data_IF_529920454005
#
_entry.id   IF_529920454005
#
_cell.length_a   1.000
_cell.length_b   1.000
_cell.length_c   1.000
_cell.angle_alpha   90.00
_cell.angle_beta   90.00
_cell.angle_gamma   90.00
#
_symmetry.space_group_name_H-M   'P 1'
#
loop_
_entity.id
_entity.type
_entity.pdbx_description
1 polymer ?
#
# COMPACT_ATOMS: atom_id res chain seq x y z
N UNK A 1 -18.74 0.09 9.74
CA UNK A 1 -18.24 -1.66 9.79
C UNK A 1 -16.46 -1.44 10.07
N UNK A 2 -15.97 -1.11 10.92
CA UNK A 2 -14.83 -0.86 11.19
C UNK A 2 -13.96 -2.48 10.54
N UNK A 3 -13.61 -1.99 9.43
CA UNK A 3 -13.07 -2.95 8.61
C UNK A 3 -11.35 -2.80 8.86
N UNK A 4 -10.80 -3.70 9.77
CA UNK A 4 -9.69 -3.51 10.52
C UNK A 4 -8.73 -4.04 9.31
N UNK A 5 -8.30 -3.20 8.51
CA UNK A 5 -6.95 -4.03 7.80
C UNK A 5 -6.04 -4.73 8.95
N UNK A 6 -6.07 -5.64 8.71
CA UNK A 6 -5.25 -6.78 9.26
C UNK A 6 -4.39 -7.58 8.48
N UNK A 7 -3.00 -6.63 8.58
CA UNK A 7 -1.74 -6.97 7.46
C UNK A 7 -1.03 -8.32 8.69
N UNK A 8 -0.24 -9.21 7.60
CA UNK A 8 0.62 -9.81 7.89
C UNK A 8 1.57 -9.51 8.20
N UNK A 9 2.66 -10.52 9.39
CA UNK A 9 3.81 -10.07 9.50
C UNK A 9 4.40 -9.03 8.05
N UNK A 10 4.65 -9.70 6.97
CA UNK A 10 5.20 -9.62 5.80
C UNK A 10 4.31 -7.79 5.08
N UNK A 11 3.10 -7.91 5.37
CA UNK A 11 2.46 -6.75 4.83
C UNK A 11 2.72 -5.61 5.92
N UNK A 12 3.09 -5.57 7.38
CA UNK A 12 3.08 -4.94 8.66
C UNK A 12 5.10 -4.68 7.73
N UNK A 13 5.63 -5.30 7.36
CA UNK A 13 6.84 -4.78 7.05
C UNK A 13 6.67 -4.01 5.53
N UNK A 14 6.32 -4.55 4.69
CA UNK A 14 5.86 -3.48 3.44
C UNK A 14 5.15 -2.13 3.83
N UNK A 15 4.02 -2.26 4.61
CA UNK A 15 3.64 -0.85 5.11
C UNK A 15 4.52 -0.11 5.81
N UNK A 16 5.28 -0.51 6.45
CA UNK A 16 6.35 0.06 7.37
C UNK A 16 7.38 1.28 5.71
N UNK A 17 7.69 0.10 5.09
CA UNK A 17 8.72 0.32 4.24
C UNK A 17 8.12 1.28 3.01
N UNK A 18 6.62 1.20 2.86
CA UNK A 18 6.38 2.28 2.10
C UNK A 18 5.89 3.39 2.56
N UNK A 19 5.67 3.09 3.79
CA UNK A 19 5.27 4.67 4.65
C UNK A 19 6.65 5.57 4.55
N UNK A 20 8.04 4.89 4.67
CA UNK A 20 9.23 5.75 4.96
C UNK A 20 9.91 5.93 3.65
N UNK A 21 9.42 5.54 2.54
CA UNK A 21 9.45 5.94 0.81
C UNK A 21 8.57 7.01 0.67
N UNK A 22 7.34 6.97 1.05
CA UNK A 22 6.43 8.29 1.13
C UNK A 22 6.93 9.28 1.43
N UNK A 23 7.57 8.86 2.93
CA UNK A 23 7.53 10.04 3.75
C UNK A 23 9.45 10.82 3.06
N UNK A 24 10.02 9.79 2.16
CA UNK A 24 11.35 10.29 1.51
C UNK A 24 10.94 11.44 0.64
N UNK A 25 9.89 10.82 -0.46
CA UNK A 25 9.68 11.72 -1.67
C UNK A 25 8.71 12.76 -1.50
N UNK A 26 7.74 12.56 -0.54
CA UNK A 26 6.67 13.67 -0.22
C UNK A 26 7.06 14.72 0.71
N UNK A 27 7.26 13.86 1.68
CA UNK A 27 7.87 14.92 3.33
C UNK A 27 6.39 14.67 4.37
N UNK A 28 5.61 13.76 3.42
CA UNK A 28 4.46 13.66 4.33
C UNK A 28 4.39 12.22 5.04
N UNK A 29 4.25 12.34 6.67
CA UNK A 29 4.46 11.13 7.49
C UNK A 29 3.04 10.71 7.84
N UNK A 30 2.54 9.41 7.18
CA UNK A 30 1.09 8.87 7.80
C UNK A 30 0.91 8.02 8.84
N UNK A 31 0.21 8.03 9.60
CA UNK A 31 0.38 7.18 10.86
C UNK A 31 -0.43 6.23 10.92
N UNK A 32 0.59 4.97 10.53
CA UNK A 32 0.33 3.82 10.55
C UNK A 32 -0.29 3.32 12.04
N UNK A 33 -0.66 4.05 12.60
CA UNK A 33 -1.70 3.19 13.89
C UNK A 33 -3.10 3.45 13.85
N UNK A 34 -3.66 3.87 12.71
CA UNK A 34 -4.73 4.40 12.27
C UNK A 34 -5.54 3.87 11.27
N UNK A 35 -6.47 3.01 10.99
CA UNK A 35 -7.05 2.88 9.31
C UNK A 35 -7.05 4.06 8.66
N UNK A 36 -7.24 5.10 9.15
CA UNK A 36 -7.59 6.29 7.87
C UNK A 36 -5.88 6.71 7.43
N UNK A 37 -4.94 6.41 8.02
CA UNK A 37 -3.93 6.83 7.88
C UNK A 37 -2.79 5.88 7.39
N UNK A 38 -3.23 4.87 7.45
CA UNK A 38 -2.67 3.52 6.46
C UNK A 38 -3.51 3.28 5.15
N UNK A 39 -4.20 3.83 4.60
CA UNK A 39 -5.53 4.18 3.95
C UNK A 39 -5.13 5.35 3.00
N UNK A 40 -5.23 6.59 3.86
CA UNK A 40 -3.81 7.72 3.33
C UNK A 40 -2.52 7.50 2.42
N UNK A 41 -2.05 6.42 3.19
CA UNK A 41 -0.46 6.33 2.76
C UNK A 41 -0.74 5.12 1.32
N UNK A 42 -1.59 4.46 1.33
CA UNK A 42 -2.07 3.48 0.60
C UNK A 42 -2.61 4.65 -1.18
N UNK A 43 -3.60 5.12 -0.81
CA UNK A 43 -4.24 6.21 -1.58
C UNK A 43 -2.69 7.05 -2.43
N UNK A 44 -1.91 7.88 -1.51
CA UNK A 44 -0.58 8.50 -1.72
C UNK A 44 0.15 7.15 -2.73
N UNK A 45 0.59 6.52 -2.31
CA UNK A 45 1.11 5.19 -3.16
C UNK A 45 0.94 4.95 -4.48
N UNK A 46 -0.39 4.88 -4.33
CA UNK A 46 -1.31 4.02 -5.54
C UNK A 46 -0.86 4.90 -6.74
N UNK A 47 -1.30 6.66 -6.27
CA UNK A 47 -1.41 7.76 -6.98
C UNK A 47 0.15 8.24 -7.70
N UNK A 48 1.00 7.85 -6.58
CA UNK A 48 2.65 8.25 -7.03
C UNK A 48 3.12 7.70 -8.15
N UNK A 49 3.98 8.60 -9.03
CA UNK A 49 4.69 7.67 -10.28
C UNK A 49 6.08 7.53 -10.03
N UNK A 50 6.49 7.69 -8.24
CA UNK A 50 8.27 7.09 -8.34
C UNK A 50 7.64 5.63 -8.12
N UNK A 51 8.65 4.92 -8.75
CA UNK A 51 9.16 3.42 -9.11
C UNK A 51 9.62 2.84 -8.33
N UNK A 52 9.72 2.91 -6.88
CA UNK A 52 10.10 2.54 -5.46
C UNK A 52 8.82 2.52 -5.18
N UNK A 53 7.71 3.49 -5.32
CA UNK A 53 7.09 3.20 -4.05
C UNK A 53 5.89 2.52 -4.94
N UNK A 54 5.78 2.62 -6.38
CA UNK A 54 5.04 1.83 -6.70
C UNK A 54 5.20 0.41 -6.51
N UNK A 55 6.51 -0.26 -6.64
CA UNK A 55 7.17 -1.16 -6.37
C UNK A 55 6.92 -1.94 -5.18
N UNK A 56 7.04 -1.18 -4.04
CA UNK A 56 6.95 -1.21 -2.72
C UNK A 56 5.00 -1.37 -2.52
N UNK A 57 4.37 -0.62 -3.55
CA UNK A 57 3.39 -0.80 -3.14
C UNK A 57 2.19 -2.48 -3.39
N UNK A 58 3.04 -2.54 -4.54
CA UNK A 58 2.52 -3.93 -5.64
C UNK A 58 2.68 -4.91 -4.37
N UNK A 59 4.61 -5.13 -3.72
CA UNK A 59 5.32 -5.90 -2.97
C UNK A 59 3.95 -6.40 -1.77
N UNK A 60 3.45 -5.39 -0.94
CA UNK A 60 2.20 -4.84 -0.04
C UNK A 60 1.16 -5.19 -0.48
N UNK A 61 0.61 -5.43 -1.77
CA UNK A 61 -0.42 -5.76 -2.40
C UNK A 61 -0.63 -7.14 -2.62
N UNK A 62 0.88 -8.32 -2.90
CA UNK A 62 0.92 -9.55 -2.73
C UNK A 62 0.69 -10.56 -1.61
N UNK A 63 0.68 -9.47 -0.53
CA UNK A 63 0.76 -9.95 0.84
C UNK A 63 -1.00 -9.69 1.54
N UNK A 64 -1.63 -9.44 0.60
CA UNK A 64 -2.95 -9.10 1.39
C UNK A 64 -3.91 -10.35 0.32
N UNK A 65 -4.96 -10.39 1.24
CA UNK A 65 -6.16 -11.59 0.97
C UNK A 65 -7.02 -10.82 -0.10
N UNK A 66 -7.59 -11.48 -0.71
CA UNK A 66 -8.41 -11.02 -2.05
C UNK A 66 -9.48 -10.28 -1.25
N UNK A 67 -10.59 -10.70 -0.12
CA UNK A 67 -11.20 -9.79 0.51
C UNK A 67 -11.06 -8.04 1.08
N UNK A 68 -9.25 -8.54 0.96
CA UNK A 68 -9.17 -6.92 1.81
C UNK A 68 -8.96 -6.15 0.24
N UNK A 69 -7.82 -6.98 -0.73
CA UNK A 69 -7.94 -6.13 -1.58
C UNK A 69 -9.34 -5.27 -2.46
N UNK A 70 -10.18 -6.22 -2.15
CA UNK A 70 -11.75 -5.95 -2.44
C UNK A 70 -12.25 -5.24 -1.29
N UNK A 71 -11.70 -4.98 -0.48
CA UNK A 71 -12.05 -4.08 0.80
C UNK A 71 -11.36 -2.31 0.48
N UNK A 72 -10.02 -2.33 -0.18
CA UNK A 72 -9.19 -1.01 -1.03
C UNK A 72 -10.04 -0.60 -2.38
N UNK A 73 -10.53 -1.36 -2.97
CA UNK A 73 -10.73 -1.29 -4.09
C UNK A 73 -12.27 -0.50 -4.36
N UNK A 74 -13.09 -0.62 -3.19
CA UNK A 74 -14.42 -0.19 -2.39
C UNK A 74 -13.95 1.32 -2.06
N UNK A 75 -13.01 1.81 -1.59
CA UNK A 75 -12.05 2.37 -1.11
C UNK A 75 -11.27 3.80 -2.16
N UNK A 76 -11.76 3.00 -3.33
CA UNK A 76 -11.22 3.56 -4.49
C UNK A 76 -9.68 3.34 -4.97
N UNK A 77 -9.19 2.60 -3.85
CA UNK A 77 -7.64 2.21 -4.02
C UNK A 77 -7.03 0.83 -4.56
N UNK A 78 -6.77 0.99 -6.42
CA UNK A 78 -6.41 -0.40 -6.96
C UNK A 78 -4.97 -0.38 -7.08
N UNK A 79 -4.57 -1.42 -5.87
CA UNK A 79 -3.39 -2.19 -6.28
C UNK A 79 -3.27 -3.10 -7.30
N UNK A 80 -2.24 -2.66 -8.31
CA UNK A 80 -2.74 -3.42 -9.40
C UNK A 80 -1.26 -5.13 -8.67
N UNK A 81 -1.32 -6.16 -9.46
CA UNK A 81 -0.86 -7.45 -8.90
C UNK A 81 -0.26 -7.42 -9.64
N UNK A 82 0.37 -6.66 -10.81
CA UNK A 82 1.00 -6.56 -11.84
C UNK A 82 2.47 -6.90 -11.58
N UNK A 83 2.97 -7.92 -10.65
CA UNK A 83 4.32 -8.49 -10.42
C UNK A 83 4.48 -9.18 -11.78
N UNK A 84 5.23 -8.32 -12.79
CA UNK A 84 5.84 -9.46 -13.79
C UNK A 84 5.32 -8.54 -15.57
N UNK A 85 5.52 -7.18 -15.58
CA UNK A 85 5.77 -7.75 -17.10
C UNK A 85 6.94 -6.18 -17.16
N UNK A 86 8.30 -7.15 -16.51
CA UNK A 86 9.96 -6.25 -16.73
C UNK A 86 10.85 -8.11 -17.39
N UNK A 87 10.20 -8.35 -18.41
CA UNK A 87 11.03 -8.98 -19.65
C UNK A 87 10.77 -8.87 -20.98
N UNK A 88 12.23 -7.97 -21.23
CA UNK A 88 12.47 -8.28 -23.09
C UNK A 88 11.93 -7.23 -23.58
#
# INVERSE_FOLDING_TARGET
MDTKLMFSEAGIYHLHQLASLVHQHTGVRHKLSSAAGQLALLQTSASSTQSDIQSCCNQLAATLKPQQKLALEREGIFLDNSVGRQAS
#
